data_IF_796931863216
#
_entry.id   IF_796931863216
#
_cell.length_a   1.000
_cell.length_b   1.000
_cell.length_c   1.000
_cell.angle_alpha   90.00
_cell.angle_beta   90.00
_cell.angle_gamma   90.00
#
_symmetry.space_group_name_H-M   'P 1'
#
loop_
_entity.id
_entity.type
_entity.pdbx_description
1 polymer ?
#
# COMPACT_ATOMS: atom_id res chain seq x y z
N UNK A 1 -4.82 6.68 -10.78
CA UNK A 1 -5.86 5.24 -10.38
C UNK A 1 -5.69 5.30 -8.35
N UNK A 2 -7.11 5.37 -8.40
CA UNK A 2 -6.84 5.47 -6.24
C UNK A 2 -7.94 3.77 -6.35
N UNK A 3 -7.20 3.26 -5.55
CA UNK A 3 -9.01 2.20 -5.13
C UNK A 3 -8.76 2.01 -3.74
N UNK A 4 -9.45 2.15 -2.99
CA UNK A 4 -9.78 1.94 -1.43
C UNK A 4 -10.71 0.97 -1.21
N UNK A 5 -10.45 0.45 -0.19
CA UNK A 5 -10.99 -1.03 0.68
C UNK A 5 -11.23 -0.41 1.97
N UNK A 6 -13.08 -0.79 2.24
CA UNK A 6 -13.12 -0.42 3.44
C UNK A 6 -14.41 -1.65 3.54
N UNK A 7 -13.87 -3.34 3.27
CA UNK A 7 -15.12 -4.23 3.88
C UNK A 7 -14.78 -4.58 4.74
N UNK A 8 -16.01 -5.78 5.12
CA UNK A 8 -16.59 -6.55 6.12
C UNK A 8 -15.48 -7.50 6.56
N UNK A 9 -15.00 -7.92 8.12
CA UNK A 9 -14.43 -9.02 8.47
C UNK A 9 -14.54 -9.79 7.90
N UNK A 10 -15.85 -10.15 7.41
CA UNK A 10 -16.34 -11.72 6.81
C UNK A 10 -16.39 -12.03 5.55
N UNK A 11 -15.20 -10.78 4.79
CA UNK A 11 -15.81 -10.58 3.34
C UNK A 11 -14.14 -11.47 3.30
N UNK A 12 -14.36 -12.22 1.48
CA UNK A 12 -13.04 -12.56 1.10
C UNK A 12 -13.14 -11.79 -0.55
N UNK A 13 -12.40 -11.16 -1.05
CA UNK A 13 -12.18 -10.33 -1.94
C UNK A 13 -10.72 -10.83 -3.00
N UNK A 14 -11.21 -11.14 -4.29
CA UNK A 14 -10.00 -11.37 -5.04
C UNK A 14 -10.08 -9.90 -6.08
N UNK A 15 -9.45 -9.35 -6.09
CA UNK A 15 -8.80 -8.10 -7.48
C UNK A 15 -8.24 -8.22 -7.96
N UNK A 16 -8.25 -7.90 -9.43
CA UNK A 16 -6.73 -8.19 -10.51
C UNK A 16 -7.42 -6.80 -11.41
N UNK A 17 -6.40 -6.11 -11.14
CA UNK A 17 -6.02 -4.54 -12.61
C UNK A 17 -4.67 -4.89 -14.02
N UNK A 18 -5.32 -5.16 -14.23
CA UNK A 18 -4.41 -5.28 -15.83
C UNK A 18 -4.37 -3.39 -16.47
N UNK A 19 -2.99 -2.89 -16.85
CA UNK A 19 -2.72 -2.13 -17.00
C UNK A 19 -1.68 -2.05 -18.03
N UNK A 20 -2.24 -1.72 -19.66
CA UNK A 20 -1.31 -1.49 -20.52
C UNK A 20 -0.86 0.05 -20.87
N UNK A 21 0.21 0.11 -20.73
CA UNK A 21 1.07 1.71 -20.45
C UNK A 21 1.74 1.92 -21.87
N UNK A 22 1.21 3.28 -22.68
CA UNK A 22 1.56 3.40 -24.16
C UNK A 22 2.76 4.53 -24.02
N UNK A 23 3.52 5.22 -25.03
CA UNK A 23 4.47 6.31 -25.04
C UNK A 23 4.14 6.95 -24.16
N UNK A 24 4.87 8.19 -23.27
CA UNK A 24 4.93 9.30 -22.96
C UNK A 24 3.85 8.90 -21.50
N UNK A 25 3.24 7.83 -21.12
CA UNK A 25 2.24 8.11 -20.40
C UNK A 25 3.16 8.18 -18.79
N UNK A 26 2.16 8.51 -17.92
CA UNK A 26 2.37 8.79 -16.53
C UNK A 26 1.24 8.44 -15.78
N UNK A 27 1.49 7.40 -14.54
CA UNK A 27 0.73 6.65 -14.51
C UNK A 27 0.89 6.49 -13.10
N UNK A 28 -0.07 6.93 -12.15
CA UNK A 28 -0.27 6.35 -10.60
C UNK A 28 -1.17 5.68 -10.40
N UNK A 29 -1.05 4.51 -9.69
CA UNK A 29 -2.30 3.65 -9.21
C UNK A 29 -1.72 3.72 -7.62
N UNK A 30 -2.38 3.98 -6.70
CA UNK A 30 -2.20 3.50 -5.31
C UNK A 30 -3.65 2.94 -4.44
N UNK A 31 -3.46 1.81 -3.91
CA UNK A 31 -3.74 0.57 -3.40
C UNK A 31 -3.80 0.16 -1.97
N UNK A 32 -5.38 0.97 -1.38
CA UNK A 32 -5.31 1.07 -0.19
C UNK A 32 -6.11 0.17 0.69
N UNK A 33 -5.51 -0.80 1.28
CA UNK A 33 -6.51 -1.13 2.21
C UNK A 33 -6.50 -1.05 3.72
N UNK A 34 -7.59 -0.57 3.98
CA UNK A 34 -7.77 -0.79 5.86
C UNK A 34 -8.60 -1.28 6.40
N UNK A 35 -9.76 -2.09 5.69
CA UNK A 35 -10.73 -2.80 6.59
C UNK A 35 -10.87 -3.92 5.28
N UNK A 36 -10.75 -5.48 5.77
CA UNK A 36 -10.90 -6.34 5.23
C UNK A 36 -11.37 -7.38 5.57
N UNK A 37 -11.58 -8.71 5.16
CA UNK A 37 -11.56 -9.86 6.07
C UNK A 37 -10.32 -10.78 5.14
N UNK A 38 -10.35 -11.16 4.26
CA UNK A 38 -9.90 -12.14 3.24
C UNK A 38 -8.86 -11.46 2.14
N UNK A 39 -8.50 -10.68 1.89
CA UNK A 39 -8.06 -10.24 0.58
C UNK A 39 -7.08 -10.05 0.12
N UNK A 40 -7.58 -10.64 -1.23
CA UNK A 40 -6.18 -10.30 -2.47
C UNK A 40 -6.01 -9.45 -3.49
N UNK A 41 -5.05 -8.85 -3.76
CA UNK A 41 -5.24 -7.57 -4.99
C UNK A 41 -3.99 -8.17 -5.81
N UNK A 42 -4.10 -8.03 -7.33
CA UNK A 42 -3.28 -8.16 -8.53
C UNK A 42 -2.89 -7.05 -9.27
N UNK A 43 -1.91 -6.63 -9.45
CA UNK A 43 -1.41 -5.70 -9.85
C UNK A 43 -0.69 -6.25 -11.14
N UNK A 44 -1.27 -6.25 -12.45
CA UNK A 44 -0.15 -6.55 -13.56
C UNK A 44 -0.53 -5.33 -14.46
N UNK A 45 1.09 -4.60 -14.84
CA UNK A 45 1.45 -3.52 -15.40
C UNK A 45 2.23 -3.99 -16.50
N UNK A 46 2.28 -3.81 -17.67
CA UNK A 46 2.45 -3.77 -18.88
C UNK A 46 3.17 -2.50 -20.50
N UNK A 47 4.34 -2.26 -20.12
CA UNK A 47 5.05 -1.22 -20.78
C UNK A 47 5.10 -1.64 -22.09
N UNK A 48 4.29 -0.72 -23.27
CA UNK A 48 3.69 -1.07 -24.61
C UNK A 48 4.75 -0.56 -25.40
N UNK A 49 5.07 0.67 -25.08
CA UNK A 49 5.68 1.91 -25.83
C UNK A 49 6.80 2.12 -24.67
N UNK A 50 8.07 2.85 -25.43
CA UNK A 50 9.12 3.84 -24.91
C UNK A 50 8.52 4.97 -23.87
N UNK A 51 9.14 5.76 -23.03
CA UNK A 51 9.58 7.19 -22.37
C UNK A 51 8.23 7.36 -21.42
N UNK A 52 7.39 5.65 -20.69
CA UNK A 52 6.58 5.79 -19.71
C UNK A 52 7.37 5.97 -18.24
N UNK A 53 5.91 6.35 -17.73
CA UNK A 53 6.68 6.34 -16.54
C UNK A 53 5.32 5.70 -15.44
N UNK A 54 5.64 4.45 -14.44
CA UNK A 54 4.48 4.09 -13.79
C UNK A 54 4.94 3.78 -12.09
N UNK A 55 4.09 4.90 -11.32
CA UNK A 55 4.53 4.38 -9.70
C UNK A 55 3.24 3.96 -9.10
N UNK A 56 3.28 2.46 -8.36
CA UNK A 56 2.23 1.74 -7.74
C UNK A 56 2.60 2.02 -6.42
N UNK A 57 1.81 2.30 -5.61
CA UNK A 57 1.38 2.37 -3.94
C UNK A 57 0.72 1.76 -3.56
N UNK A 58 1.21 1.13 -2.68
CA UNK A 58 0.25 -0.04 -1.59
C UNK A 58 0.38 0.14 -0.13
N UNK A 59 -1.00 -0.04 0.44
CA UNK A 59 -1.27 0.31 1.88
C UNK A 59 -2.50 -0.90 2.70
N UNK A 60 -1.53 -1.45 3.49
CA UNK A 60 -2.02 -2.55 4.11
C UNK A 60 -2.00 -2.42 5.56
N UNK A 61 -3.36 -2.05 6.58
CA UNK A 61 -3.19 -1.59 7.73
C UNK A 61 -4.09 -2.91 8.66
N UNK A 62 -3.58 -4.07 9.02
CA UNK A 62 -3.92 -5.37 9.62
C UNK A 62 -4.37 -5.53 10.92
N UNK A 63 -5.44 -6.14 11.31
CA UNK A 63 -5.49 -6.17 13.03
C UNK A 63 -6.15 -7.54 13.01
N UNK A 64 -6.53 -7.82 14.08
CA UNK A 64 -7.35 -9.30 14.14
C UNK A 64 -6.64 -10.53 14.02
N UNK A 65 -7.73 -11.03 12.93
CA UNK A 65 -7.23 -12.18 11.77
C UNK A 65 -7.20 -12.02 10.41
N UNK A 66 -6.89 -10.58 9.86
CA UNK A 66 -7.55 -10.20 8.86
C UNK A 66 -6.01 -10.59 8.34
N UNK A 67 -6.67 -10.50 6.70
CA UNK A 67 -5.17 -11.51 6.06
C UNK A 67 -5.16 -9.92 4.09
N UNK A 68 -4.17 -9.76 3.86
CA UNK A 68 -4.14 -9.27 2.78
C UNK A 68 -2.30 -9.40 2.21
N UNK A 69 -3.12 -10.25 1.22
CA UNK A 69 -1.65 -10.45 -0.11
C UNK A 69 -2.17 -9.62 -1.41
N UNK A 70 -0.89 -9.13 -0.97
CA UNK A 70 -0.75 -7.89 -2.47
C UNK A 70 0.27 -8.74 -3.15
N UNK A 71 -0.25 -8.92 -4.63
CA UNK A 71 0.97 -9.57 -5.75
C UNK A 71 1.09 -7.89 -6.89
N UNK A 72 2.37 -7.71 -7.47
CA UNK A 72 2.85 -6.85 -8.36
C UNK A 72 3.09 -7.41 -9.35
N UNK A 73 3.09 -7.47 -10.59
CA UNK A 73 4.46 -7.89 -11.77
C UNK A 73 3.43 -6.49 -12.67
N UNK A 74 5.13 -6.37 -12.64
CA UNK A 74 5.59 -4.87 -13.30
C UNK A 74 6.35 -5.39 -15.11
N UNK A 75 5.78 -5.48 -16.11
CA UNK A 75 6.65 -5.68 -17.22
C UNK A 75 7.16 -4.73 -17.77
N UNK A 76 8.60 -4.49 -18.45
CA UNK A 76 9.30 -3.54 -19.02
C UNK A 76 9.60 -4.57 -20.64
N UNK A 77 8.49 -4.26 -21.42
CA UNK A 77 8.77 -4.28 -22.37
C UNK A 77 9.62 -4.29 -23.74
N UNK A 78 9.52 -2.55 -23.39
CA UNK A 78 9.93 -1.55 -23.88
C UNK A 78 11.17 -0.68 -23.53
N UNK A 79 12.26 -0.01 -24.08
CA UNK A 79 13.30 0.81 -23.67
C UNK A 79 12.50 2.07 -23.12
N UNK A 80 13.55 2.60 -22.32
CA UNK A 80 13.76 4.34 -21.43
C UNK A 80 12.30 4.46 -20.75
N UNK A 81 11.85 3.35 -19.90
CA UNK A 81 10.65 2.88 -18.98
C UNK A 81 11.48 3.00 -17.63
N UNK A 82 9.77 3.87 -16.86
CA UNK A 82 10.21 3.78 -15.23
C UNK A 82 9.19 3.55 -14.51
N UNK A 83 9.93 2.53 -13.39
CA UNK A 83 8.87 1.84 -12.57
C UNK A 83 9.40 2.41 -11.34
N UNK A 84 8.03 2.74 -9.96
CA UNK A 84 8.81 3.14 -8.66
C UNK A 84 7.90 2.07 -8.05
N UNK A 85 7.97 1.14 -7.32
CA UNK A 85 6.87 0.41 -6.28
C UNK A 85 6.92 0.72 -4.98
N UNK A 86 6.15 1.11 -3.94
CA UNK A 86 6.30 1.12 -2.72
C UNK A 86 5.25 0.72 -1.94
N UNK A 87 5.03 -0.51 -1.44
CA UNK A 87 4.15 -0.92 -0.69
C UNK A 87 4.41 -0.92 1.14
N UNK A 88 3.61 -0.65 1.63
CA UNK A 88 3.93 -0.58 3.59
C UNK A 88 2.74 -1.47 3.82
N UNK A 89 3.05 -1.77 5.39
CA UNK A 89 1.91 -2.25 5.73
C UNK A 89 2.40 -2.36 7.58
N UNK A 90 1.04 -2.09 7.91
CA UNK A 90 1.16 -2.34 9.64
C UNK A 90 0.56 -3.32 10.06
N UNK A 91 1.10 -4.64 10.56
CA UNK A 91 0.08 -5.81 10.63
C UNK A 91 -0.01 -6.00 12.32
N UNK A 92 -0.58 -6.29 13.04
CA UNK A 92 -0.97 -6.22 14.48
C UNK A 92 -1.63 -7.76 14.93
N UNK A 93 -2.00 -7.82 16.13
CA UNK A 93 -2.51 -9.16 16.80
C UNK A 93 -2.16 -10.57 15.84
N UNK A 94 -3.13 -10.97 15.36
CA UNK A 94 -2.88 -12.25 14.69
C UNK A 94 -2.95 -12.49 12.90
N UNK A 95 -3.01 -11.16 12.60
CA UNK A 95 -3.14 -10.88 10.90
C UNK A 95 -1.92 -11.09 10.39
N UNK A 96 -1.91 -11.29 9.17
CA UNK A 96 -1.17 -11.98 7.90
C UNK A 96 -1.19 -10.95 6.50
N UNK A 97 -0.45 -10.32 6.65
CA UNK A 97 0.58 -9.73 5.11
C UNK A 97 1.18 -10.70 4.54
N UNK A 98 1.25 -10.24 3.12
CA UNK A 98 1.78 -11.08 2.02
C UNK A 98 2.07 -9.57 1.15
N UNK A 99 3.36 -9.81 0.43
CA UNK A 99 3.64 -9.18 -0.92
C UNK A 99 4.51 -9.88 -1.91
N UNK A 100 4.25 -10.15 -3.07
CA UNK A 100 4.75 -10.64 -4.13
C UNK A 100 5.03 -9.85 -5.32
N UNK A 101 6.13 -9.50 -5.04
CA UNK A 101 6.52 -8.55 -6.46
C UNK A 101 7.61 -8.95 -7.07
N UNK A 102 6.98 -8.87 -8.72
CA UNK A 102 7.59 -9.31 -9.67
C UNK A 102 8.09 -8.33 -10.68
N UNK A 103 9.39 -7.99 -10.69
CA UNK A 103 9.73 -7.23 -12.28
C UNK A 103 10.25 -7.89 -12.97
N UNK A 104 9.92 -7.77 -14.35
CA UNK A 104 10.26 -8.43 -15.55
C UNK A 104 10.52 -7.51 -16.60
N UNK A 105 12.14 -7.60 -17.20
CA UNK A 105 12.82 -6.75 -17.86
C UNK A 105 12.98 -7.50 -19.25
N UNK A 106 12.48 -6.97 -20.56
CA UNK A 106 12.65 -7.72 -21.48
C UNK A 106 13.75 -7.47 -22.25
N UNK A 107 14.27 -8.82 -23.04
CA UNK A 107 15.40 -8.62 -23.97
C UNK A 107 15.21 -6.82 -24.47
N UNK A 108 16.54 -6.08 -24.31
CA UNK A 108 16.50 -4.77 -25.05
C UNK A 108 15.44 -3.53 -24.76
N UNK A 109 14.84 -4.11 -23.47
CA UNK A 109 14.06 -2.95 -23.00
C UNK A 109 15.75 -2.26 -21.94
N UNK A 110 16.43 -1.08 -22.33
CA UNK A 110 17.47 -0.83 -22.31
C UNK A 110 16.70 0.56 -21.69
N UNK A 111 18.02 1.31 -20.83
CA UNK A 111 17.80 2.53 -20.37
C UNK A 111 16.32 2.03 -19.43
N UNK A 112 15.95 1.12 -18.92
CA UNK A 112 14.73 0.81 -18.20
C UNK A 112 15.64 1.42 -16.22
N UNK A 113 14.07 2.24 -15.58
CA UNK A 113 14.91 1.82 -14.39
C UNK A 113 13.33 1.88 -13.49
N UNK A 114 13.83 0.78 -12.85
CA UNK A 114 12.66 -0.27 -11.75
C UNK A 114 13.09 -0.23 -10.36
N UNK A 115 12.51 -0.01 -9.51
CA UNK A 115 12.58 0.46 -7.96
C UNK A 115 11.07 -0.34 -7.79
N UNK A 116 11.70 -1.22 -6.22
CA UNK A 116 10.89 -1.43 -5.75
C UNK A 116 10.83 -1.94 -4.35
N UNK A 117 10.03 -1.18 -3.30
CA UNK A 117 10.02 -1.32 -1.84
C UNK A 117 8.61 -1.86 -1.36
N UNK A 118 9.16 -3.02 -0.40
CA UNK A 118 8.12 -3.26 0.33
C UNK A 118 8.71 -3.32 1.95
N UNK A 119 8.30 -2.35 2.75
CA UNK A 119 8.53 -1.96 4.30
C UNK A 119 7.48 -2.16 5.06
N UNK A 120 7.41 -3.10 6.29
CA UNK A 120 6.47 -3.82 7.01
C UNK A 120 6.85 -3.33 8.65
N UNK A 121 5.91 -2.67 9.10
CA UNK A 121 5.77 -2.76 10.71
C UNK A 121 5.18 -4.21 11.06
N UNK A 122 5.76 -5.28 11.79
CA UNK A 122 5.00 -5.93 12.55
C UNK A 122 4.75 -5.65 14.10
N UNK A 123 3.59 -5.41 14.51
CA UNK A 123 3.18 -4.62 16.17
C UNK A 123 3.24 -5.73 16.99
N UNK A 124 2.51 -6.91 16.65
CA UNK A 124 2.68 -7.94 18.04
C UNK A 124 3.58 -9.86 17.66
N UNK A 125 3.55 -10.26 18.17
CA UNK A 125 4.34 -11.34 18.23
C UNK A 125 4.06 -12.52 17.69
N UNK A 126 2.95 -12.45 17.52
CA UNK A 126 1.22 -13.21 16.71
C UNK A 126 1.38 -13.12 15.12
N UNK A 127 1.54 -11.23 14.58
CA UNK A 127 1.56 -11.13 13.33
C UNK A 127 2.55 -11.54 12.39
N UNK A 128 1.99 -12.05 11.49
CA UNK A 128 3.36 -12.41 10.34
C UNK A 128 3.07 -11.98 9.09
N UNK A 129 4.29 -11.20 8.47
CA UNK A 129 4.35 -10.63 6.99
C UNK A 129 5.48 -11.64 6.31
N UNK A 130 5.16 -11.92 5.41
CA UNK A 130 5.82 -12.27 3.84
C UNK A 130 5.88 -11.45 2.85
N UNK A 131 7.30 -11.63 2.35
CA UNK A 131 7.74 -10.79 1.21
C UNK A 131 8.46 -10.99 0.30
N UNK A 132 7.94 -11.20 -0.84
CA UNK A 132 9.03 -11.76 -1.56
C UNK A 132 9.03 -11.21 -2.99
N UNK A 133 10.26 -10.26 -2.85
CA UNK A 133 10.68 -9.37 -4.26
C UNK A 133 11.30 -10.81 -4.95
N UNK A 134 10.72 -9.81 -6.47
CA UNK A 134 11.51 -10.89 -7.84
C UNK A 134 11.79 -9.81 -8.81
N UNK A 135 13.27 -10.11 -9.14
CA UNK A 135 13.81 -9.57 -10.44
C UNK A 135 14.28 -10.21 -11.63
N UNK A 136 13.43 -9.88 -12.56
CA UNK A 136 14.03 -10.78 -14.05
C UNK A 136 14.63 -10.18 -14.93
N UNK A 137 15.91 -10.07 -15.02
CA UNK A 137 16.21 -8.80 -15.88
C UNK A 137 17.16 -9.55 -17.31
N UNK A 138 16.50 -8.84 -18.69
CA UNK A 138 17.01 -10.13 -19.41
C UNK A 138 18.01 -9.32 -20.67
N UNK A 139 18.06 -7.31 -20.07
CA UNK A 139 18.80 -6.36 -20.55
C UNK A 139 19.89 -5.73 -20.04
N UNK A 140 20.91 -5.13 -21.07
CA UNK A 140 22.03 -4.74 -20.20
C UNK A 140 21.65 -3.05 -20.52
N UNK A 141 22.53 -2.33 -19.55
CA UNK A 141 22.61 -0.97 -18.94
C UNK A 141 20.84 -0.33 -18.48
N UNK A 142 20.51 -1.24 -17.52
CA UNK A 142 19.27 -1.17 -16.68
C UNK A 142 20.08 -0.85 -15.12
N UNK A 143 18.80 0.06 -14.50
CA UNK A 143 18.96 0.11 -12.95
C UNK A 143 17.85 -0.08 -12.99
N UNK A 144 17.49 -1.44 -11.64
CA UNK A 144 16.92 -2.11 -11.23
C UNK A 144 17.36 -2.38 -9.97
N UNK A 145 16.57 -2.61 -8.87
CA UNK A 145 16.83 -2.34 -7.67
C UNK A 145 15.21 -2.90 -6.77
N UNK A 146 15.90 -3.62 -5.68
CA UNK A 146 14.56 -4.06 -4.91
C UNK A 146 15.08 -3.93 -3.15
N UNK A 147 14.08 -3.63 -2.67
CA UNK A 147 14.32 -3.67 -0.86
C UNK A 147 13.01 -4.31 -0.07
N UNK A 148 13.21 -4.84 1.02
CA UNK A 148 12.16 -5.16 1.70
C UNK A 148 12.49 -5.04 3.20
N UNK A 149 11.98 -4.52 4.12
CA UNK A 149 12.46 -4.56 5.36
C UNK A 149 10.97 -5.27 6.35
N UNK A 150 10.96 -5.88 7.47
CA UNK A 150 9.99 -6.19 8.16
C UNK A 150 10.62 -5.71 9.57
N UNK A 151 10.42 -5.15 10.25
CA UNK A 151 10.80 -4.39 11.46
C UNK A 151 9.88 -4.30 12.77
N UNK A 152 10.04 -3.69 13.80
CA UNK A 152 9.64 -3.25 14.34
C UNK A 152 9.46 -1.61 14.86
N UNK A 153 8.52 -1.11 16.04
CA UNK A 153 8.77 1.00 16.08
C UNK A 153 10.01 0.65 16.74
N UNK A 154 10.66 1.49 16.96
CA UNK A 154 11.89 1.90 17.30
C UNK A 154 11.69 2.21 19.24
N UNK A 155 12.24 1.00 20.06
CA UNK A 155 11.90 1.73 21.23
C UNK A 155 12.41 3.19 22.24
N UNK A 156 13.41 3.63 20.82
CA UNK A 156 13.94 4.70 21.68
C UNK A 156 13.34 5.79 20.96
N UNK A 157 12.65 5.96 19.76
CA UNK A 157 11.42 6.57 19.36
C UNK A 157 10.49 6.75 20.26
N UNK A 158 9.85 5.47 20.83
CA UNK A 158 9.10 5.29 21.79
C UNK A 158 9.18 6.13 23.39
N UNK A 159 10.62 5.97 23.74
CA UNK A 159 10.98 6.70 25.15
C UNK A 159 11.14 8.36 24.61
N UNK A 160 11.69 8.54 23.34
CA UNK A 160 11.69 10.09 23.38
C UNK A 160 10.35 10.34 23.41
N UNK A 161 9.20 10.16 22.74
CA UNK A 161 8.18 10.63 22.83
C UNK A 161 7.47 10.55 24.50
N UNK A 162 7.38 9.93 25.02
CA UNK A 162 7.14 9.67 26.11
C UNK A 162 8.04 10.74 27.35
N UNK A 163 9.23 10.75 27.21
CA UNK A 163 9.82 12.35 27.61
C UNK A 163 9.40 13.46 27.28
N UNK A 164 8.50 13.56 26.55
CA UNK A 164 8.20 14.53 26.11
C UNK A 164 6.73 14.64 26.10
N UNK A 165 5.53 13.94 27.62
CA UNK A 165 4.34 13.71 27.85
C UNK A 165 3.46 13.13 27.22
N UNK A 166 3.73 12.20 25.90
CA UNK A 166 3.26 11.57 25.18
C UNK A 166 2.81 10.12 26.28
N UNK A 167 1.82 9.44 25.91
CA UNK A 167 1.69 8.19 26.21
C UNK A 167 1.99 7.29 25.68
N UNK A 168 2.45 5.92 25.94
CA UNK A 168 2.71 4.91 25.05
C UNK A 168 1.85 4.57 23.60
N UNK A 169 0.79 4.97 23.85
CA UNK A 169 -0.51 4.35 22.88
C UNK A 169 -0.07 5.43 21.96
N UNK A 170 -0.66 6.61 22.02
CA UNK A 170 -0.01 8.08 21.36
C UNK A 170 1.54 8.31 20.36
N UNK A 171 2.19 7.46 21.05
CA UNK A 171 3.85 7.46 20.39
C UNK A 171 3.39 6.84 19.58
N UNK A 172 2.93 5.58 19.89
CA UNK A 172 3.25 4.07 18.94
C UNK A 172 1.89 4.71 17.60
N UNK A 173 1.27 5.46 17.96
CA UNK A 173 0.14 5.22 16.86
C UNK A 173 0.75 6.62 15.81
N UNK A 174 1.35 7.79 16.57
CA UNK A 174 2.15 8.99 15.97
C UNK A 174 3.39 8.10 14.87
N UNK A 175 4.07 6.85 15.23
CA UNK A 175 4.99 6.55 14.60
C UNK A 175 4.05 5.59 13.30
N UNK A 176 3.26 4.88 13.52
CA UNK A 176 2.45 3.84 12.41
C UNK A 176 1.98 5.04 11.30
N UNK A 177 1.10 6.53 11.71
CA UNK A 177 0.64 7.42 10.59
C UNK A 177 1.99 7.84 10.29
N UNK A 178 3.04 8.04 10.78
CA UNK A 178 3.95 8.58 10.28
C UNK A 178 4.89 7.44 9.09
N UNK A 179 5.13 6.47 9.68
CA UNK A 179 5.03 5.05 8.88
C UNK A 179 4.90 5.40 7.38
N UNK A 180 3.09 5.44 7.54
CA UNK A 180 2.19 5.31 6.11
C UNK A 180 2.37 6.81 5.51
N UNK A 181 2.78 7.54 5.90
CA UNK A 181 2.15 8.97 5.16
C UNK A 181 2.91 8.95 3.85
N UNK A 182 4.24 8.21 3.39
CA UNK A 182 4.62 8.21 2.77
C UNK A 182 3.76 7.63 1.25
N UNK A 183 2.80 6.87 1.20
CA UNK A 183 1.88 6.31 0.67
C UNK A 183 0.73 7.09 0.17
N UNK A 184 0.53 8.35 0.93
CA UNK A 184 -0.48 9.09 1.09
C UNK A 184 0.11 10.49 0.60
N UNK A 185 1.19 10.70 0.26
CA UNK A 185 1.99 11.54 0.21
C UNK A 185 1.91 12.02 -1.28
N UNK A 186 2.19 11.11 -1.94
CA UNK A 186 1.91 11.42 -3.52
C UNK A 186 0.38 11.43 -4.12
N UNK A 187 -0.62 11.58 -3.06
CA UNK A 187 -2.08 11.43 -3.95
C UNK A 187 -2.28 13.20 -4.17
N UNK A 188 -2.69 13.29 -5.73
CA UNK A 188 -2.48 14.78 -6.88
C UNK A 188 -4.01 15.10 -6.13
N UNK A 189 -4.92 14.58 -5.57
CA UNK A 189 -6.14 14.80 -5.00
C UNK A 189 -6.20 15.41 -3.51
N UNK A 190 -6.53 17.07 -3.36
CA UNK A 190 -5.77 17.44 -2.14
C UNK A 190 -7.12 16.47 -1.10
N UNK A 191 -8.29 17.24 -1.62
CA UNK A 191 -9.54 16.60 -0.52
C UNK A 191 -9.54 15.15 -0.29
N UNK A 192 -9.06 14.43 -1.52
CA UNK A 192 -8.73 12.95 -1.54
C UNK A 192 -8.14 12.32 -0.49
N UNK A 193 -6.48 12.93 -0.38
CA UNK A 193 -5.28 13.19 0.47
C UNK A 193 -5.72 12.93 1.96
N UNK A 194 -6.41 14.72 1.97
CA UNK A 194 -6.80 14.80 3.55
C UNK A 194 -7.75 13.57 4.29
N UNK A 195 -8.68 13.39 3.41
CA UNK A 195 -9.93 11.76 3.52
C UNK A 195 -8.66 10.74 3.97
N UNK A 196 -8.11 10.49 2.97
CA UNK A 196 -7.26 9.39 3.14
C UNK A 196 -6.26 9.34 4.73
N UNK A 197 -6.09 10.50 4.90
CA UNK A 197 -5.15 10.64 6.17
C UNK A 197 -5.99 10.59 7.29
N UNK A 198 -7.23 11.16 7.25
CA UNK A 198 -8.34 10.94 8.17
C UNK A 198 -8.72 9.61 8.40
N UNK A 199 -8.89 8.88 7.62
CA UNK A 199 -9.60 7.72 7.74
C UNK A 199 -8.10 6.54 8.27
N UNK A 200 -7.00 6.73 7.85
CA UNK A 200 -5.94 6.15 8.38
C UNK A 200 -5.71 6.19 9.73
N UNK A 201 -6.09 7.77 10.23
CA UNK A 201 -5.55 8.50 11.61
C UNK A 201 -6.91 7.60 12.85
N UNK A 202 -7.91 7.67 11.91
CA UNK A 202 -9.42 6.66 12.38
C UNK A 202 -8.91 5.34 12.59
N UNK A 203 -8.37 4.44 11.70
CA UNK A 203 -8.46 2.89 11.44
C UNK A 203 -7.00 2.86 12.64
N UNK A 204 -5.98 3.73 13.07
CA UNK A 204 -4.62 3.66 13.61
C UNK A 204 -4.62 3.68 15.50
N UNK A 205 -6.14 4.51 15.77
CA UNK A 205 -6.41 5.27 16.97
C UNK A 205 -7.44 3.85 17.46
N UNK A 206 -7.13 3.47 18.38
CA UNK A 206 -7.59 2.46 19.50
C UNK A 206 -9.30 3.17 19.28
N UNK A 207 -10.22 2.25 18.88
CA UNK A 207 -11.66 2.21 19.04
C UNK A 207 -12.75 2.23 17.91
N UNK A 208 -11.93 2.54 16.54
CA UNK A 208 -12.40 2.34 15.36
C UNK A 208 -12.80 0.85 15.36
N UNK A 209 -13.87 -0.13 15.70
CA UNK A 209 -14.57 -1.00 15.46
C UNK A 209 -15.14 -0.56 13.94
N UNK A 210 -14.63 -0.98 12.77
CA UNK A 210 -15.49 -0.97 11.67
C UNK A 210 -17.48 -0.89 12.10
N UNK A 211 -18.36 0.58 12.19
CA UNK A 211 -19.13 0.87 12.17
C UNK A 211 -19.64 -0.75 11.38
N UNK A 212 -20.31 -1.59 11.94
CA UNK A 212 -20.94 -2.89 11.25
C UNK A 212 -21.97 -1.44 9.89
N UNK A 213 -22.15 -1.78 8.91
CA UNK A 213 -22.88 -0.93 7.60
C UNK A 213 -24.47 -1.55 8.01
N UNK A 214 -24.48 -1.72 9.11
CA UNK A 214 -26.21 -1.21 9.31
C UNK A 214 -26.35 -0.29 10.38
N UNK A 215 -25.08 0.97 10.48
CA UNK A 215 -25.40 2.23 10.83
C UNK A 215 -25.67 2.98 9.20
N UNK A 216 -25.07 2.43 8.40
CA UNK A 216 -25.28 3.49 7.00
C UNK A 216 -26.98 2.92 6.91
N UNK A 217 -27.85 2.30 7.38
CA UNK A 217 -29.34 2.23 6.65
C UNK A 217 -30.19 3.60 7.36
N UNK A 218 -29.51 3.86 8.21
CA UNK A 218 -29.73 4.95 9.43
C UNK A 218 -29.47 6.77 9.04
N UNK A 219 -28.26 6.49 8.13
CA UNK A 219 -27.71 7.74 7.72
C UNK A 219 -27.84 7.94 6.32
N UNK A 220 -29.10 7.54 5.44
CA UNK A 220 -29.44 7.83 4.37
C UNK A 220 -29.23 9.80 4.29
N UNK A 221 -29.69 10.37 5.32
CA UNK A 221 -29.80 11.91 5.13
C UNK A 221 -28.34 12.65 5.27
N UNK A 222 -27.04 11.73 4.72
CA UNK A 222 -25.54 12.36 5.67
C UNK A 222 -25.09 12.04 3.93
N UNK A 223 -25.27 11.10 3.37
CA UNK A 223 -24.66 11.03 2.25
C UNK A 223 -24.81 11.85 0.56
N UNK A 224 -26.07 12.69 0.62
CA UNK A 224 -26.38 13.68 -0.15
C UNK A 224 -25.42 14.63 -0.23
N UNK A 225 -24.47 15.35 0.14
CA UNK A 225 -23.62 16.56 0.51
C UNK A 225 -22.38 16.12 -0.41
N UNK A 226 -22.09 14.95 -0.79
CA UNK A 226 -20.92 14.49 -1.43
C UNK A 226 -20.89 14.84 -3.27
N UNK A 227 -22.34 15.05 -3.38
CA UNK A 227 -22.43 14.76 -5.19
C UNK A 227 -23.09 16.28 -5.62
N UNK A 228 -22.19 17.22 -5.43
CA UNK A 228 -22.26 18.79 -5.97
C UNK A 228 -20.93 19.30 -5.84
#
# INVERSE_FOLDING_TARGET
MYELEESSRLTSRLSSLYLDIDRGANVLLDGITLYNGVTRNEYHARFLDRDAELQILGMGIEDADRRLDNYSLVRHDCPHCSSNQLFKYVVDDRAVGAFTGRVYVAPGAVKTEALQANRNLVASPQARMFSKPQLEIYADDVKCSHGTAIGQLDPMQIFYMRTRGLSEAVAKTLLRQAFMADVIAPVRLERLRDRLRHLVDLRLSDGYESANCSSCASAADDCSVLME
#
